data_IF_925957815931
#
_entry.id   IF_925957815931
#
_cell.length_a   1.000
_cell.length_b   1.000
_cell.length_c   1.000
_cell.angle_alpha   90.00
_cell.angle_beta   90.00
_cell.angle_gamma   90.00
#
_symmetry.space_group_name_H-M   'P 1'
#
loop_
_entity.id
_entity.type
_entity.pdbx_description
1 polymer ?
#
# COMPACT_ATOMS: atom_id res chain seq x y z
N UNK A 1 34.09 -1.57 22.60
CA UNK A 1 33.35 -1.94 22.60
C UNK A 1 32.69 -1.68 21.18
N UNK A 2 32.63 -1.96 20.00
CA UNK A 2 32.31 -1.47 19.13
C UNK A 2 31.37 -2.38 18.47
N UNK A 3 29.98 -1.70 18.32
CA UNK A 3 28.82 -2.75 17.93
C UNK A 3 29.26 -3.53 16.21
N UNK A 4 29.43 -4.35 16.33
CA UNK A 4 29.86 -5.04 14.96
C UNK A 4 28.85 -5.37 14.37
N UNK A 5 28.28 -4.35 13.22
CA UNK A 5 26.89 -4.42 12.10
C UNK A 5 28.01 -5.10 11.00
N UNK A 6 27.50 -6.41 11.14
CA UNK A 6 28.29 -7.35 10.16
C UNK A 6 26.81 -7.61 9.04
N UNK A 7 25.43 -7.77 9.14
CA UNK A 7 24.58 -7.88 8.30
C UNK A 7 24.52 -6.91 7.57
N UNK A 8 24.53 -5.09 7.99
CA UNK A 8 24.47 -4.34 7.07
C UNK A 8 25.24 -3.72 7.00
N UNK A 9 26.63 -3.63 6.16
CA UNK A 9 27.44 -2.22 6.36
C UNK A 9 26.89 -1.21 5.75
N UNK A 10 27.45 -0.34 6.27
CA UNK A 10 27.29 1.34 6.60
C UNK A 10 27.18 1.98 5.13
N UNK A 11 27.66 1.53 4.37
CA UNK A 11 27.54 2.01 3.07
C UNK A 11 26.24 1.29 2.53
N UNK A 12 25.79 0.66 2.88
CA UNK A 12 24.32 -0.49 1.88
C UNK A 12 22.98 0.41 2.61
N UNK A 13 23.26 0.95 3.47
CA UNK A 13 21.92 2.26 4.40
C UNK A 13 22.12 2.96 3.15
N UNK A 14 20.97 3.04 2.62
CA UNK A 14 20.34 4.53 1.81
C UNK A 14 20.04 5.14 2.83
N UNK A 15 20.50 5.73 3.81
CA UNK A 15 20.91 7.02 5.15
C UNK A 15 21.59 8.06 4.13
N UNK A 16 20.87 9.41 4.37
CA UNK A 16 20.81 10.55 4.02
C UNK A 16 22.55 10.77 4.36
N UNK A 17 23.80 10.39 3.16
CA UNK A 17 24.83 11.20 3.62
C UNK A 17 24.61 12.74 3.15
N UNK A 18 24.77 13.45 3.91
CA UNK A 18 24.43 15.02 4.12
C UNK A 18 24.08 15.58 2.67
N UNK A 19 22.81 15.96 2.51
CA UNK A 19 23.02 16.54 1.07
C UNK A 19 23.36 18.10 1.57
N UNK A 20 24.64 18.45 0.45
CA UNK A 20 25.04 19.91 0.50
C UNK A 20 24.35 20.59 0.60
N UNK A 21 23.50 21.39 1.57
CA UNK A 21 22.69 22.86 1.13
C UNK A 21 22.42 23.46 -0.14
N UNK A 22 20.91 23.13 -0.25
CA UNK A 22 19.72 24.12 -0.55
C UNK A 22 18.16 24.42 0.40
N UNK A 23 18.83 25.49 1.06
CA UNK A 23 17.41 26.28 1.55
C UNK A 23 16.78 25.53 2.26
N UNK A 24 16.88 25.11 3.60
CA UNK A 24 16.06 23.79 4.25
C UNK A 24 14.51 24.48 4.32
N UNK A 25 13.94 24.75 3.23
CA UNK A 25 12.41 25.54 3.43
C UNK A 25 11.71 26.00 1.98
N UNK A 26 12.00 26.04 1.03
CA UNK A 26 11.76 26.44 -0.21
C UNK A 26 11.34 25.00 -1.10
N UNK A 27 12.27 24.27 -0.92
CA UNK A 27 12.57 23.24 -1.74
C UNK A 27 11.56 21.95 -1.30
N UNK A 28 12.02 21.68 -0.13
CA UNK A 28 11.03 20.79 0.94
C UNK A 28 9.59 21.41 0.04
N UNK A 29 9.12 22.31 0.10
CA UNK A 29 7.86 22.32 0.41
C UNK A 29 7.36 22.31 -1.17
N UNK A 30 8.22 22.28 -2.49
CA UNK A 30 7.75 22.19 -4.13
C UNK A 30 8.41 20.15 -3.69
N UNK A 31 9.26 20.22 -3.10
CA UNK A 31 9.09 18.21 -2.97
C UNK A 31 7.85 17.64 -2.50
N UNK A 32 7.41 18.07 -0.99
CA UNK A 32 6.12 17.71 -0.95
C UNK A 32 4.79 17.82 -1.57
N UNK A 33 5.08 19.27 -2.56
CA UNK A 33 3.47 19.05 -3.31
C UNK A 33 4.20 18.32 -4.70
N UNK A 34 4.89 17.91 -4.88
CA UNK A 34 5.27 16.67 -5.64
C UNK A 34 5.16 15.67 -5.57
N UNK A 35 5.45 15.55 -4.23
CA UNK A 35 5.12 14.34 -3.47
C UNK A 35 3.73 14.03 -3.71
N UNK A 36 2.97 14.74 -3.37
CA UNK A 36 1.35 14.40 -3.04
C UNK A 36 0.44 14.52 -4.14
N UNK A 37 1.33 14.54 -5.25
CA UNK A 37 0.43 14.56 -6.46
C UNK A 37 0.73 13.19 -7.01
N UNK A 38 1.62 12.63 -6.39
CA UNK A 38 2.22 11.24 -7.31
C UNK A 38 1.37 10.24 -6.52
N UNK A 39 1.43 10.67 -5.32
CA UNK A 39 0.98 9.93 -4.04
C UNK A 39 -0.46 9.94 -4.43
N UNK A 40 -1.27 10.77 -4.53
CA UNK A 40 -2.82 10.71 -5.37
C UNK A 40 -2.78 9.65 -6.39
N UNK A 41 -1.89 10.18 -7.40
CA UNK A 41 -2.04 9.10 -8.34
C UNK A 41 -1.71 7.66 -8.43
N UNK A 42 -0.32 7.31 -7.74
CA UNK A 42 -0.21 6.01 -7.41
C UNK A 42 -1.40 5.33 -6.50
N UNK A 43 -2.44 6.05 -5.31
CA UNK A 43 -3.31 5.59 -5.03
C UNK A 43 -4.38 5.08 -5.92
N UNK A 44 -4.75 6.63 -6.51
CA UNK A 44 -5.65 5.89 -7.41
C UNK A 44 -5.74 4.60 -8.40
N UNK A 45 -4.44 4.65 -8.85
CA UNK A 45 -3.46 3.22 -9.57
C UNK A 45 -4.01 1.87 -8.80
N UNK A 46 -3.65 2.10 -7.99
CA UNK A 46 -3.49 0.57 -6.98
C UNK A 46 -5.02 0.44 -6.19
N UNK A 47 -5.91 1.53 -5.73
CA UNK A 47 -7.25 1.62 -5.68
C UNK A 47 -8.00 0.75 -6.72
N UNK A 48 -7.84 0.84 -7.92
CA UNK A 48 -8.70 0.81 -9.21
C UNK A 48 -7.87 -0.89 -9.73
N UNK A 49 -6.76 -1.41 -9.29
CA UNK A 49 -6.27 -2.54 -9.25
C UNK A 49 -6.57 -3.23 -7.85
N UNK A 50 -7.34 -2.40 -7.16
CA UNK A 50 -7.80 -3.21 -5.84
C UNK A 50 -9.30 -3.66 -5.81
N UNK A 51 -9.72 -2.62 -6.67
CA UNK A 51 -11.09 -2.94 -6.99
C UNK A 51 -11.29 -4.02 -8.06
N UNK A 52 -10.06 -4.50 -9.58
CA UNK A 52 -10.46 -4.92 -10.45
C UNK A 52 -9.60 -6.61 -9.72
N UNK A 53 -9.16 -6.20 -8.54
CA UNK A 53 -9.10 -8.05 -8.00
C UNK A 53 -9.61 -8.01 -7.39
N UNK A 54 -10.36 -7.37 -6.11
CA UNK A 54 -11.51 -7.62 -5.27
C UNK A 54 -12.80 -8.61 -6.17
N UNK A 55 -12.73 -7.59 -7.47
CA UNK A 55 -14.04 -8.12 -8.55
C UNK A 55 -13.44 -9.63 -9.14
N UNK A 56 -12.35 -9.34 -9.55
CA UNK A 56 -11.53 -10.89 -10.34
C UNK A 56 -11.86 -11.65 -9.18
N UNK A 57 -11.18 -11.48 -8.12
CA UNK A 57 -11.37 -12.24 -7.07
C UNK A 57 -13.09 -13.18 -6.94
N UNK A 58 -14.05 -12.08 -6.48
CA UNK A 58 -15.29 -12.23 -6.08
C UNK A 58 -15.89 -13.27 -7.71
N UNK A 59 -15.15 -12.78 -8.74
CA UNK A 59 -15.65 -13.54 -10.13
C UNK A 59 -15.25 -14.99 -10.70
N UNK A 60 -13.57 -14.82 -10.49
CA UNK A 60 -13.08 -16.13 -10.45
C UNK A 60 -13.61 -17.00 -9.37
N UNK A 61 -13.65 -17.15 -8.48
CA UNK A 61 -13.84 -17.35 -7.07
C UNK A 61 -15.43 -17.66 -7.21
N UNK A 62 -16.65 -17.21 -7.76
CA UNK A 62 -17.73 -16.99 -8.67
C UNK A 62 -18.86 -16.77 -6.71
N UNK A 63 -19.62 -16.72 -6.60
CA UNK A 63 -20.73 -17.14 -5.43
C UNK A 63 -20.37 -17.97 -4.43
N UNK A 64 -18.80 -18.33 -4.03
CA UNK A 64 -18.50 -19.50 -3.77
C UNK A 64 -18.81 -19.17 -1.57
N UNK A 65 -20.31 -19.91 -1.35
CA UNK A 65 -20.03 -19.69 -0.06
C UNK A 65 -20.93 -18.18 0.71
N UNK A 66 -21.55 -17.52 0.02
CA UNK A 66 -23.27 -17.02 0.65
C UNK A 66 -23.75 -18.04 1.40
N UNK A 67 -23.48 -18.74 2.29
CA UNK A 67 -24.34 -19.54 3.41
C UNK A 67 -25.44 -18.31 3.72
N UNK A 68 -25.99 -18.49 3.13
CA UNK A 68 -27.54 -18.12 3.48
C UNK A 68 -28.04 -19.09 4.19
N UNK A 69 -28.12 -19.09 5.68
CA UNK A 69 -29.08 -19.56 6.13
C UNK A 69 -30.20 -19.51 5.81
N UNK A 70 -30.80 -20.94 5.05
CA UNK A 70 -32.21 -20.29 4.94
C UNK A 70 -32.47 -20.99 5.54
N UNK A 71 -33.32 -20.61 6.64
CA UNK A 71 -34.15 -20.91 7.76
C UNK A 71 -35.41 -21.31 6.69
N UNK A 72 -35.30 -22.58 5.76
CA UNK A 72 -36.42 -23.27 5.23
C UNK A 72 -37.42 -24.08 6.86
N UNK A 73 -37.94 -23.10 7.37
CA UNK A 73 -38.95 -23.76 8.06
C UNK A 73 -39.69 -24.38 7.13
N UNK A 74 -39.69 -25.43 6.89
CA UNK A 74 -40.56 -26.73 7.06
C UNK A 74 -42.35 -26.42 7.30
N UNK A 75 -43.43 -25.85 6.65
CA UNK A 75 -44.30 -25.88 7.03
C UNK A 75 -45.09 -27.12 6.37
N UNK A 76 -45.00 -28.19 6.33
CA UNK A 76 -46.02 -29.13 5.59
C UNK A 76 -45.99 -29.78 7.18
N UNK A 77 -47.92 -30.00 7.67
CA UNK A 77 -48.05 -30.67 8.26
C UNK A 77 -48.74 -29.75 9.42
#
# INVERSE_FOLDING_TARGET
>A
HYPLNFVTPEYVRHIEQGSLRTFGGHTTVIAAFFASFVSMLMFAVWWYLGKVYCTAFFYVKGKRGRVVQRNDVTAFG
#
